data_IF_782494688787
#
_entry.id   IF_782494688787
#
_cell.length_a   1.000
_cell.length_b   1.000
_cell.length_c   1.000
_cell.angle_alpha   90.00
_cell.angle_beta   90.00
_cell.angle_gamma   90.00
#
_symmetry.space_group_name_H-M   'P 1'
#
loop_
_entity.id
_entity.type
_entity.pdbx_description
1 polymer ?
#
# COMPACT_ATOMS: atom_id res chain seq x y z
N UNK A 1 39.83 2.84 -30.65
CA UNK A 1 39.96 2.38 -28.72
C UNK A 1 38.32 3.24 -28.50
N UNK A 2 38.59 4.52 -28.23
CA UNK A 2 37.89 5.10 -27.38
C UNK A 2 36.09 5.26 -27.96
N UNK A 3 36.00 5.16 -29.20
CA UNK A 3 34.76 5.11 -29.82
C UNK A 3 34.21 3.43 -29.00
N UNK A 4 34.90 2.55 -29.24
CA UNK A 4 34.88 1.35 -29.08
C UNK A 4 34.08 1.23 -27.56
N UNK A 5 34.78 1.96 -26.82
CA UNK A 5 33.98 1.80 -24.82
C UNK A 5 32.86 2.50 -25.05
N UNK A 6 33.11 3.88 -25.80
CA UNK A 6 31.86 4.55 -25.80
C UNK A 6 30.29 3.77 -26.41
N UNK A 7 30.08 2.92 -26.93
CA UNK A 7 29.72 2.17 -27.60
C UNK A 7 28.90 0.86 -26.51
N UNK A 8 29.98 0.52 -25.73
CA UNK A 8 29.97 -0.56 -24.68
C UNK A 8 29.24 -0.41 -23.31
N UNK A 9 29.72 1.20 -23.25
CA UNK A 9 28.53 1.87 -22.21
C UNK A 9 27.32 2.35 -22.31
N UNK A 10 27.07 2.87 -23.77
CA UNK A 10 26.05 2.96 -24.17
C UNK A 10 25.31 1.43 -24.32
N UNK A 11 25.56 0.56 -24.82
CA UNK A 11 25.04 -0.70 -24.51
C UNK A 11 25.21 -0.96 -23.55
N UNK A 12 25.49 -1.38 -22.17
CA UNK A 12 25.38 -1.54 -21.11
C UNK A 12 24.14 -0.50 -20.23
N UNK A 13 24.04 0.90 -20.53
CA UNK A 13 23.46 2.16 -20.19
C UNK A 13 21.56 1.30 -20.56
N UNK A 14 21.90 0.88 -22.05
CA UNK A 14 20.22 0.70 -22.68
C UNK A 14 19.55 -0.58 -21.45
N UNK A 15 20.64 -1.52 -21.72
CA UNK A 15 20.22 -2.83 -20.77
C UNK A 15 20.45 -2.46 -19.78
N UNK A 16 20.86 -1.67 -18.66
CA UNK A 16 20.26 -1.31 -17.21
C UNK A 16 18.96 -0.43 -17.48
N UNK A 17 18.35 0.57 -18.58
CA UNK A 17 17.58 0.81 -18.48
C UNK A 17 15.80 -0.28 -18.92
N UNK A 18 16.54 -1.31 -20.03
CA UNK A 18 15.62 -1.84 -20.27
C UNK A 18 15.38 -3.02 -18.95
N UNK A 19 16.50 -3.60 -18.06
CA UNK A 19 16.19 -4.44 -17.23
C UNK A 19 14.94 -3.47 -16.18
N UNK A 20 15.96 -2.35 -16.18
CA UNK A 20 14.63 -1.52 -14.67
C UNK A 20 13.52 -1.18 -15.03
N UNK A 21 13.01 -1.38 -16.82
CA UNK A 21 11.50 -1.11 -17.66
C UNK A 21 11.30 -2.24 -17.11
N UNK A 22 11.68 -3.38 -17.61
CA UNK A 22 11.04 -4.96 -17.38
C UNK A 22 10.58 -5.42 -16.46
N UNK A 23 11.06 -4.92 -15.30
CA UNK A 23 10.41 -5.18 -13.73
C UNK A 23 9.26 -4.61 -13.75
N UNK A 24 8.14 -4.08 -14.22
CA UNK A 24 6.84 -3.25 -13.46
C UNK A 24 5.97 -3.79 -14.18
N UNK A 25 6.24 -5.04 -15.42
CA UNK A 25 5.28 -5.32 -16.07
C UNK A 25 4.87 -6.95 -15.87
N UNK A 26 4.99 -7.31 -14.37
CA UNK A 26 4.86 -9.06 -14.23
C UNK A 26 3.02 -8.88 -14.71
N UNK A 27 2.50 -9.03 -15.66
CA UNK A 27 1.41 -9.05 -16.45
C UNK A 27 0.80 -10.32 -16.04
N UNK A 28 1.28 -11.10 -14.83
CA UNK A 28 0.29 -12.67 -13.96
C UNK A 28 -0.90 -11.64 -13.49
N UNK A 29 -1.96 -11.98 -13.49
CA UNK A 29 -3.17 -11.88 -13.61
C UNK A 29 -3.59 -11.40 -11.78
N UNK A 30 -2.89 -9.86 -11.79
CA UNK A 30 -3.78 -9.37 -10.57
C UNK A 30 -4.46 -10.18 -9.36
N UNK A 31 -4.42 -10.39 -8.34
CA UNK A 31 -5.29 -10.64 -7.38
C UNK A 31 -6.54 -9.63 -6.83
N UNK A 32 -7.78 -10.61 -7.09
CA UNK A 32 -8.55 -9.49 -6.71
C UNK A 32 -8.84 -10.29 -5.27
N UNK A 33 -8.95 -9.02 -4.57
CA UNK A 33 -8.85 -9.17 -2.99
C UNK A 33 -10.48 -8.22 -2.26
N UNK A 34 -10.81 -9.09 -1.39
CA UNK A 34 -11.56 -8.18 -0.73
C UNK A 34 -11.45 -8.22 0.53
N UNK A 35 -10.84 -7.60 1.67
CA UNK A 35 -11.24 -7.16 3.12
C UNK A 35 -12.84 -7.35 3.75
N UNK A 36 -12.62 -7.73 4.86
CA UNK A 36 -13.86 -7.55 5.12
C UNK A 36 -13.41 -6.89 6.46
N UNK A 37 -14.64 -5.50 6.89
CA UNK A 37 -14.24 -4.42 8.24
C UNK A 37 -13.72 -3.62 7.57
N UNK A 38 -13.76 -2.67 7.74
CA UNK A 38 -13.06 -1.31 7.66
C UNK A 38 -12.96 -0.86 8.63
N UNK A 39 -12.27 -1.23 9.85
CA UNK A 39 -11.89 -1.32 10.85
C UNK A 39 -10.19 -0.78 10.87
N UNK A 40 -9.43 -0.38 12.08
CA UNK A 40 -7.96 -0.13 12.34
C UNK A 40 -7.08 -1.56 11.40
N UNK A 41 -7.49 -2.94 11.42
CA UNK A 41 -6.87 -4.03 10.85
C UNK A 41 -7.04 -4.20 9.33
N UNK A 42 -8.67 -3.64 9.02
CA UNK A 42 -8.89 -3.92 7.68
C UNK A 42 -8.39 -3.33 6.60
N UNK A 43 -8.49 -1.66 7.34
CA UNK A 43 -7.92 -0.52 6.20
C UNK A 43 -6.19 -0.28 6.42
N UNK A 44 -5.43 -1.21 7.71
CA UNK A 44 -4.08 -1.59 7.35
C UNK A 44 -3.46 -2.56 6.34
N UNK A 45 -4.17 -3.75 6.91
CA UNK A 45 -4.51 -4.93 5.60
C UNK A 45 -4.55 -4.63 4.34
N UNK A 46 -5.31 -3.19 3.76
CA UNK A 46 -5.33 -3.18 2.56
C UNK A 46 -4.09 -1.85 2.01
N UNK A 47 -4.06 -0.99 3.23
CA UNK A 47 -2.74 -0.67 2.91
C UNK A 47 -1.44 -0.85 2.57
N UNK A 48 -0.83 -2.21 3.48
CA UNK A 48 -0.10 -2.47 3.00
C UNK A 48 -0.16 -3.70 1.77
N UNK A 49 -1.45 -4.48 1.61
CA UNK A 49 -2.01 -5.16 0.12
C UNK A 49 -1.49 -4.10 -1.07
N UNK A 50 -2.35 -2.77 -1.02
CA UNK A 50 -1.89 -2.11 -2.05
C UNK A 50 0.26 -1.87 -2.33
N UNK A 51 0.17 -1.57 -1.09
CA UNK A 51 2.24 -1.27 -1.03
C UNK A 51 2.49 -2.61 -1.74
N UNK A 52 2.25 -3.97 -1.44
CA UNK A 52 2.79 -4.89 -2.21
C UNK A 52 2.52 -5.25 -3.58
N UNK A 53 0.96 -5.03 -3.86
CA UNK A 53 0.63 -5.28 -4.81
C UNK A 53 0.54 -4.25 -6.04
N UNK A 54 0.88 -3.02 -5.83
CA UNK A 54 0.70 -1.78 -6.59
C UNK A 54 -0.52 -1.27 -7.10
N UNK A 55 -0.93 -0.32 -7.70
CA UNK A 55 -2.32 0.41 -7.97
C UNK A 55 -2.91 -0.55 -9.12
N UNK A 56 -2.50 -1.73 -9.77
CA UNK A 56 -3.05 -2.26 -10.58
C UNK A 56 -4.09 -3.67 -10.22
N UNK A 57 -3.49 -3.56 -8.84
CA UNK A 57 -4.53 -4.65 -8.02
C UNK A 57 -5.82 -3.98 -7.65
N UNK A 58 -6.94 -4.65 -7.47
CA UNK A 58 -8.19 -4.79 -7.23
C UNK A 58 -8.16 -5.23 -5.85
N UNK A 59 -8.65 -4.22 -4.89
CA UNK A 59 -8.65 -4.57 -3.84
C UNK A 59 -9.96 -3.38 -3.16
N UNK A 60 -11.23 -4.31 -2.44
CA UNK A 60 -12.54 -4.11 -2.28
C UNK A 60 -12.58 -4.15 -0.42
N UNK A 61 -13.13 -3.11 -0.05
CA UNK A 61 -12.96 -3.03 1.17
C UNK A 61 -14.40 -3.09 1.71
N UNK A 62 -15.31 -4.07 2.51
CA UNK A 62 -16.30 -4.09 2.82
C UNK A 62 -16.45 -3.64 4.10
N UNK A 63 -17.22 -2.89 4.64
CA UNK A 63 -17.66 -2.57 5.64
C UNK A 63 -19.49 -1.88 6.03
N UNK A 64 -19.88 -2.96 6.88
CA UNK A 64 -21.51 -2.66 7.23
C UNK A 64 -21.98 -1.45 7.69
N UNK A 65 -20.67 -0.74 8.95
CA UNK A 65 -21.47 0.27 9.58
C UNK A 65 -20.15 1.28 9.15
N UNK A 66 -20.29 2.04 10.23
CA UNK A 66 -18.97 3.32 10.18
C UNK A 66 -17.26 2.61 9.99
N UNK A 67 -16.85 3.22 9.01
CA UNK A 67 -15.94 3.11 8.84
C UNK A 67 -15.16 3.58 10.08
N UNK A 68 -13.62 2.76 10.81
CA UNK A 68 -13.19 2.78 12.27
C UNK A 68 -13.03 1.96 12.86
N UNK A 69 -14.39 1.42 12.25
CA UNK A 69 -14.79 -0.23 13.49
C UNK A 69 -15.07 0.29 15.26
N UNK A 70 -14.50 -0.36 16.16
CA UNK A 70 -13.87 0.10 17.26
C UNK A 70 -13.13 1.73 17.57
N UNK A 71 -12.63 2.02 16.94
CA UNK A 71 -12.07 3.56 17.28
C UNK A 71 -13.20 4.78 16.36
N UNK A 72 -13.55 4.40 17.35
CA UNK A 72 -14.75 5.68 16.94
C UNK A 72 -14.76 7.21 17.73
N UNK A 73 -14.68 8.39 17.40
CA UNK A 73 -15.45 9.54 17.77
C UNK A 73 -16.39 9.75 18.12
N UNK A 74 -16.85 10.04 19.69
CA UNK A 74 -17.86 10.40 19.95
C UNK A 74 -18.02 11.91 20.19
N UNK A 75 -18.77 12.62 19.90
CA UNK A 75 -18.91 14.12 20.48
C UNK A 75 -20.25 14.13 21.39
N UNK A 76 -19.31 15.04 22.40
CA UNK A 76 -20.43 15.20 23.47
C UNK A 76 -19.55 16.88 23.95
N UNK A 77 -20.87 17.50 23.60
CA UNK A 77 -20.83 19.18 23.83
C UNK A 77 -19.86 20.00 23.16
N UNK A 78 -19.79 19.11 21.87
CA UNK A 78 -19.55 20.24 20.57
C UNK A 78 -18.15 19.57 20.80
N UNK A 79 -17.38 18.70 21.56
CA UNK A 79 -16.21 18.20 21.96
C UNK A 79 -16.00 16.52 21.57
N UNK A 80 -14.92 16.56 20.63
CA UNK A 80 -14.71 14.81 19.64
C UNK A 80 -13.74 14.32 21.09
N UNK A 81 -14.77 12.82 21.32
CA UNK A 81 -13.91 11.83 22.47
C UNK A 81 -13.48 10.74 21.89
N UNK A 82 -12.26 10.04 22.22
CA UNK A 82 -11.76 9.01 21.55
C UNK A 82 -12.21 7.73 22.01
N UNK A 83 -13.40 6.90 21.25
CA UNK A 83 -14.22 6.35 22.78
C UNK A 83 -13.70 4.60 22.54
N UNK A 84 -12.82 4.46 21.71
CA UNK A 84 -11.87 3.08 21.59
C UNK A 84 -10.57 2.88 21.08
N UNK A 85 -10.00 3.61 20.51
CA UNK A 85 -8.49 3.83 20.22
C UNK A 85 -7.57 4.26 21.71
N UNK A 86 -7.67 3.82 22.63
CA UNK A 86 -7.35 4.99 23.47
C UNK A 86 -5.86 4.65 24.13
N UNK A 87 -5.21 3.43 23.29
CA UNK A 87 -3.70 3.63 23.80
C UNK A 87 -2.91 3.20 22.40
N UNK A 88 -2.48 4.42 21.84
CA UNK A 88 -1.08 4.10 21.15
C UNK A 88 0.45 4.52 21.44
N UNK A 89 1.10 2.95 21.67
CA UNK A 89 1.84 2.97 22.50
C UNK A 89 3.22 2.82 21.15
N UNK A 90 4.53 3.36 21.15
CA UNK A 90 5.61 3.42 20.45
C UNK A 90 5.76 2.13 20.26
N UNK A 91 5.74 0.86 20.43
CA UNK A 91 5.84 -0.48 20.61
C UNK A 91 4.38 -1.39 19.44
N UNK A 92 3.89 -0.29 19.35
CA UNK A 92 2.45 -0.31 18.63
C UNK A 92 3.10 -0.26 17.08
N UNK A 93 4.14 0.13 16.56
CA UNK A 93 4.49 0.96 15.15
C UNK A 93 4.09 0.13 13.96
N UNK A 94 3.04 -0.76 13.63
CA UNK A 94 2.98 -1.23 12.48
C UNK A 94 1.07 -1.74 12.67
N UNK A 95 0.58 -1.00 13.63
CA UNK A 95 -1.06 -1.21 14.04
C UNK A 95 -1.31 -0.57 12.52
#
# INVERSE_FOLDING_TARGET
HVTMRLLFLLSAFCVCLHIVYSTDDDEGVLPRIAVIGAGLGGTSSAFYLRQLFGQNAHIDIYEAERVGGRTALINIDGQDYEAGGSVLHKKNRYM
#
